data_IF_503224078123
#
_entry.id   IF_503224078123
#
_cell.length_a   1.000
_cell.length_b   1.000
_cell.length_c   1.000
_cell.angle_alpha   90.00
_cell.angle_beta   90.00
_cell.angle_gamma   90.00
#
_symmetry.space_group_name_H-M   'P 1'
#
loop_
_entity.id
_entity.type
_entity.pdbx_description
1 polymer ?
#
# COMPACT_ATOMS: atom_id res chain seq x y z
N UNK A 1 13.27 9.96 -22.32
CA UNK A 1 13.13 10.11 -20.63
C UNK A 1 12.22 8.88 -20.06
N UNK A 2 13.18 8.03 -19.66
CA UNK A 2 12.61 6.18 -19.39
C UNK A 2 11.46 6.13 -19.06
N UNK A 3 10.36 6.29 -19.01
CA UNK A 3 8.96 6.68 -18.56
C UNK A 3 9.32 5.69 -17.29
N UNK A 4 8.72 6.19 -16.38
CA UNK A 4 8.66 5.68 -15.26
C UNK A 4 7.98 4.57 -15.63
N UNK A 5 7.82 2.75 -15.69
CA UNK A 5 7.50 1.76 -15.60
C UNK A 5 6.53 2.42 -13.99
N UNK A 6 4.89 1.99 -14.30
CA UNK A 6 4.17 2.21 -13.59
C UNK A 6 4.39 1.56 -12.10
N UNK A 7 4.65 0.17 -12.80
CA UNK A 7 4.54 -0.80 -11.76
C UNK A 7 5.83 -1.31 -11.89
N UNK A 8 6.65 -0.92 -10.84
CA UNK A 8 8.05 -1.44 -10.51
C UNK A 8 8.45 -3.50 -10.34
N UNK A 9 8.36 -3.78 -10.64
CA UNK A 9 8.44 -5.34 -11.01
C UNK A 9 9.61 -6.11 -10.22
N UNK A 10 10.91 -5.40 -10.51
CA UNK A 10 11.70 -5.76 -9.88
C UNK A 10 12.31 -4.80 -8.19
N UNK A 11 11.46 -4.63 -7.86
CA UNK A 11 11.33 -3.80 -6.61
C UNK A 11 10.27 -4.62 -5.59
N UNK A 12 9.33 -5.08 -6.47
CA UNK A 12 8.71 -5.82 -5.90
C UNK A 12 8.71 -7.43 -4.96
N UNK A 13 9.63 -8.16 -6.13
CA UNK A 13 10.19 -9.08 -6.00
C UNK A 13 11.23 -9.29 -5.42
N UNK A 14 11.81 -7.93 -5.09
CA UNK A 14 13.29 -7.99 -4.00
C UNK A 14 12.59 -8.26 -2.95
N UNK A 15 11.82 -7.15 -2.67
CA UNK A 15 10.99 -7.29 -1.15
C UNK A 15 10.37 -8.36 -0.89
N UNK A 16 9.43 -8.79 -1.45
CA UNK A 16 8.87 -10.02 -1.54
C UNK A 16 9.44 -10.96 -0.06
N UNK A 17 10.75 -11.41 -1.50
CA UNK A 17 11.58 -12.10 -1.40
C UNK A 17 12.43 -12.02 -0.20
N UNK A 18 12.93 -10.72 0.15
CA UNK A 18 13.61 -10.66 1.54
C UNK A 18 12.43 -10.56 2.82
N UNK A 19 11.13 -10.92 2.94
CA UNK A 19 10.13 -11.28 3.62
C UNK A 19 9.67 -12.17 3.71
N UNK A 20 9.41 -13.15 2.62
CA UNK A 20 8.90 -14.64 2.50
C UNK A 20 10.46 -15.21 2.71
N UNK A 21 11.06 -14.76 2.25
CA UNK A 21 12.18 -16.19 2.18
C UNK A 21 11.92 -17.28 0.32
N UNK A 22 10.48 -17.10 0.03
CA UNK A 22 10.15 -17.40 -0.77
C UNK A 22 10.77 -17.12 -2.18
N UNK A 23 10.77 -18.01 -3.36
CA UNK A 23 10.80 -17.71 -4.73
C UNK A 23 9.35 -17.15 -4.76
N UNK A 24 9.27 -15.97 -5.69
CA UNK A 24 7.97 -15.41 -6.50
C UNK A 24 7.90 -16.31 -7.99
N UNK A 25 6.97 -16.74 -8.02
CA UNK A 25 6.33 -17.37 -9.24
C UNK A 25 6.03 -16.40 -10.07
N UNK A 26 5.98 -16.76 -11.46
CA UNK A 26 5.73 -16.20 -12.95
C UNK A 26 4.59 -15.19 -12.99
N UNK A 27 4.45 -13.73 -12.62
CA UNK A 27 3.47 -13.02 -12.68
C UNK A 27 2.51 -12.80 -11.04
N UNK A 28 3.12 -13.60 -9.89
CA UNK A 28 3.04 -13.26 -8.47
C UNK A 28 3.21 -11.91 -8.26
N UNK A 29 4.00 -11.34 -8.60
CA UNK A 29 4.46 -10.40 -8.46
C UNK A 29 3.57 -9.21 -8.97
N UNK A 30 3.06 -9.33 -9.67
CA UNK A 30 1.65 -8.41 -10.84
C UNK A 30 0.69 -8.20 -9.52
N UNK A 31 -0.02 -9.42 -8.80
CA UNK A 31 -0.97 -9.88 -7.98
C UNK A 31 -0.58 -9.11 -6.46
N UNK A 32 0.36 -9.48 -6.41
CA UNK A 32 0.69 -8.67 -4.88
C UNK A 32 0.75 -7.13 -5.14
N UNK A 33 1.15 -6.56 -6.16
CA UNK A 33 1.23 -5.03 -6.48
C UNK A 33 -0.41 -4.82 -6.82
N UNK A 34 -1.02 -5.46 -7.01
CA UNK A 34 -2.64 -5.13 -7.43
C UNK A 34 -3.15 -5.04 -5.96
N UNK A 35 -2.67 -5.97 -5.17
CA UNK A 35 -3.41 -5.85 -3.63
C UNK A 35 -2.69 -4.74 -3.30
N UNK A 36 -1.63 -4.53 -2.47
CA UNK A 36 -0.87 -3.26 -2.36
C UNK A 36 -1.67 -2.18 -3.13
N UNK A 37 -1.73 -1.74 -4.22
CA UNK A 37 -2.55 -0.51 -4.58
C UNK A 37 -4.46 -0.38 -4.09
N UNK A 38 -4.68 -1.49 -4.13
CA UNK A 38 -5.81 -1.51 -3.59
C UNK A 38 -6.01 -1.57 -1.84
N UNK A 39 -5.10 -1.54 -0.99
CA UNK A 39 -4.02 -1.51 -0.10
C UNK A 39 -4.05 0.24 0.62
N UNK A 40 -3.41 0.98 -0.69
CA UNK A 40 -3.22 1.93 -0.64
C UNK A 40 -4.58 2.88 -0.66
N UNK A 41 -5.25 2.36 -1.70
CA UNK A 41 -6.46 3.27 -2.10
C UNK A 41 -7.62 3.33 -0.97
N UNK A 42 -7.21 1.84 -0.37
CA UNK A 42 -8.24 1.92 0.92
C UNK A 42 -7.48 2.98 2.64
N UNK A 43 -6.25 2.73 2.50
CA UNK A 43 -5.52 3.86 3.72
C UNK A 43 -5.88 5.01 3.05
N UNK A 44 -5.82 5.73 2.30
CA UNK A 44 -6.18 6.93 1.45
C UNK A 44 -7.23 7.18 1.91
N UNK A 45 -8.33 6.40 1.81
CA UNK A 45 -10.05 6.92 2.20
C UNK A 45 -10.29 6.86 3.21
N UNK A 46 -9.32 6.17 3.68
CA UNK A 46 -9.35 5.92 5.28
C UNK A 46 -8.91 6.84 5.99
N UNK A 47 -7.96 7.86 5.51
CA UNK A 47 -7.13 9.02 6.08
C UNK A 47 -7.73 10.19 5.61
N UNK A 48 -8.72 10.28 4.57
CA UNK A 48 -9.09 11.15 3.86
C UNK A 48 -10.24 11.52 4.97
N UNK A 49 -11.47 10.50 5.62
CA UNK A 49 -12.43 10.43 6.34
C UNK A 49 -11.71 11.26 7.52
N UNK A 50 -11.13 10.52 8.33
CA UNK A 50 -10.06 10.80 9.61
C UNK A 50 -9.65 12.14 9.63
N UNK A 51 -9.33 12.82 8.62
CA UNK A 51 -8.53 14.20 8.39
C UNK A 51 -9.80 14.86 8.38
N UNK A 52 -11.27 14.72 7.70
CA UNK A 52 -12.81 15.34 7.96
C UNK A 52 -13.20 15.25 9.22
N UNK A 53 -13.18 14.07 9.74
CA UNK A 53 -13.82 14.18 11.17
C UNK A 53 -12.56 14.95 12.06
N UNK A 54 -11.25 15.04 12.07
CA UNK A 54 -10.79 15.75 13.19
C UNK A 54 -10.48 17.35 12.82
N UNK A 55 -11.30 17.60 11.59
CA UNK A 55 -11.39 19.16 11.37
C UNK A 55 -9.64 19.75 10.73
N UNK A 56 -9.07 18.35 9.85
CA UNK A 56 -7.49 18.84 9.59
C UNK A 56 -7.88 19.66 7.98
N UNK A 57 -7.44 20.83 7.68
CA UNK A 57 -7.38 20.86 6.06
C UNK A 57 -6.77 20.38 5.29
N UNK A 58 -6.30 19.05 5.65
CA UNK A 58 -5.75 17.81 4.66
C UNK A 58 -5.29 16.53 5.53
N UNK A 59 -4.66 16.18 4.35
CA UNK A 59 -4.01 15.13 4.96
C UNK A 59 -2.71 15.35 5.62
N UNK A 60 -2.69 14.58 6.95
CA UNK A 60 -1.24 14.63 7.80
C UNK A 60 -0.84 13.52 7.85
N UNK A 61 0.16 13.38 9.01
CA UNK A 61 0.94 12.59 9.65
C UNK A 61 0.15 11.48 10.65
N UNK A 62 -0.54 12.77 11.33
CA UNK A 62 -0.89 11.79 12.12
C UNK A 62 -2.71 11.12 11.84
N UNK A 63 -3.11 11.85 10.95
CA UNK A 63 -4.39 10.65 10.12
C UNK A 63 -4.31 10.03 10.04
N UNK A 64 -2.96 9.78 9.39
CA UNK A 64 -2.47 8.24 8.56
C UNK A 64 -2.19 7.19 9.25
N UNK A 65 -1.45 7.83 10.52
CA UNK A 65 -0.86 6.71 11.83
C UNK A 65 -2.45 6.57 12.62
N UNK A 66 -3.24 7.16 12.81
CA UNK A 66 -4.36 6.34 13.51
C UNK A 66 -4.84 5.72 12.51
N UNK A 67 -5.08 5.82 11.16
CA UNK A 67 -5.83 4.47 10.06
C UNK A 67 -5.33 3.32 9.47
N UNK A 68 -3.59 3.53 9.78
CA UNK A 68 -2.77 2.69 9.38
C UNK A 68 -3.08 1.11 10.33
N UNK A 69 -3.53 1.02 11.24
CA UNK A 69 -3.70 -0.02 12.35
C UNK A 69 -4.71 -1.15 11.69
N UNK A 70 -5.74 0.07 11.37
CA UNK A 70 -7.18 -0.45 10.55
C UNK A 70 -7.05 -1.32 9.50
N UNK A 71 -6.46 -0.11 8.41
CA UNK A 71 -6.34 -0.68 7.43
C UNK A 71 -5.47 -1.88 7.32
N UNK A 72 -4.09 -2.00 7.79
CA UNK A 72 -3.29 -3.09 7.29
C UNK A 72 -4.42 -4.21 8.05
N UNK A 73 -5.52 -4.63 9.51
CA UNK A 73 -5.84 -5.37 9.77
C UNK A 73 -6.79 -5.82 8.90
N UNK A 74 -7.46 -4.72 7.93
CA UNK A 74 -8.52 -5.61 6.74
C UNK A 74 -7.43 -6.21 6.02
N UNK A 75 -6.77 -5.83 5.30
CA UNK A 75 -6.07 -6.78 4.68
C UNK A 75 -4.78 -8.02 4.89
N UNK A 76 -5.05 -8.22 6.03
CA UNK A 76 -5.10 -9.43 7.16
C UNK A 76 -5.56 -10.37 6.20
N UNK A 77 -4.90 -11.30 5.73
CA UNK A 77 -5.10 -12.78 4.85
C UNK A 77 -5.48 -13.86 5.80
#
# INVERSE_FOLDING_TARGET
MVGQKLYPRATVKKIVKAHSNCNVSKNADVMIFLDYMLFMQTLMKETAIEAKQGGERGITARSVRRVTADSLAKFRG
#
